data_IF_206022720649
#
_entry.id   IF_206022720649
#
_cell.length_a   1.000
_cell.length_b   1.000
_cell.length_c   1.000
_cell.angle_alpha   90.00
_cell.angle_beta   90.00
_cell.angle_gamma   90.00
#
_symmetry.space_group_name_H-M   'P 1'
#
loop_
_entity.id
_entity.type
_entity.pdbx_description
1 polymer ?
#
# COMPACT_ATOMS: atom_id res chain seq x y z
N UNK A 1 -37.27 2.91 -45.01
CA UNK A 1 -36.99 3.06 -43.97
C UNK A 1 -37.72 2.63 -42.96
N UNK A 2 -37.41 1.47 -42.44
CA UNK A 2 -38.20 1.12 -41.25
C UNK A 2 -38.28 1.75 -39.78
N UNK A 3 -38.78 2.52 -39.16
CA UNK A 3 -38.68 2.98 -37.72
C UNK A 3 -38.86 1.74 -36.98
N UNK A 4 -37.60 1.26 -36.37
CA UNK A 4 -37.44 0.32 -35.01
C UNK A 4 -38.87 0.73 -33.79
N UNK A 5 -39.52 0.26 -33.77
CA UNK A 5 -40.39 0.54 -32.98
C UNK A 5 -40.08 0.71 -31.39
N UNK A 6 -39.24 0.91 -30.60
CA UNK A 6 -39.11 1.12 -29.35
C UNK A 6 -40.15 1.12 -28.32
N UNK A 7 -40.86 0.25 -27.65
CA UNK A 7 -41.96 -0.18 -26.71
C UNK A 7 -41.50 0.34 -25.90
N UNK A 8 -41.74 1.52 -24.99
CA UNK A 8 -40.96 1.90 -23.42
C UNK A 8 -41.50 0.99 -22.92
N UNK A 9 -40.04 -0.14 -22.54
CA UNK A 9 -40.36 -0.74 -21.17
C UNK A 9 -40.47 -0.35 -19.90
N UNK A 10 -41.72 -0.65 -18.82
CA UNK A 10 -41.49 -0.06 -17.74
C UNK A 10 -40.21 0.09 -16.81
N UNK A 11 -39.77 0.76 -16.91
CA UNK A 11 -38.23 1.05 -15.82
C UNK A 11 -38.16 0.64 -14.53
N UNK A 12 -37.56 -0.34 -14.11
CA UNK A 12 -37.38 -1.45 -13.23
C UNK A 12 -36.99 -0.59 -11.84
N UNK A 13 -37.55 0.40 -10.86
CA UNK A 13 -36.92 1.20 -9.88
C UNK A 13 -36.03 0.15 -9.18
N UNK A 14 -36.42 -0.98 -8.04
CA UNK A 14 -35.58 -1.88 -7.93
C UNK A 14 -34.32 -2.00 -8.92
N UNK A 15 -34.12 -2.13 -9.72
CA UNK A 15 -32.99 -2.87 -10.65
C UNK A 15 -31.69 -1.89 -9.99
N UNK A 16 -30.79 -2.48 -9.46
CA UNK A 16 -29.49 -1.76 -9.00
C UNK A 16 -28.82 -1.18 -10.12
N UNK A 17 -28.35 0.10 -9.90
CA UNK A 17 -27.25 0.86 -10.69
C UNK A 17 -26.12 0.15 -11.09
N UNK A 18 -25.30 -0.05 -11.73
CA UNK A 18 -23.70 -0.43 -11.99
C UNK A 18 -22.82 0.67 -11.02
N UNK A 19 -22.43 0.40 -10.41
CA UNK A 19 -21.34 1.39 -9.62
C UNK A 19 -20.15 0.77 -10.25
N UNK A 20 -19.45 1.89 -11.04
CA UNK A 20 -18.25 2.24 -11.73
C UNK A 20 -17.31 2.99 -10.58
N UNK A 21 -15.83 1.77 -10.50
CA UNK A 21 -15.00 1.73 -9.68
C UNK A 21 -14.09 2.52 -9.56
N UNK A 22 -13.52 2.09 -11.09
CA UNK A 22 -12.34 2.19 -11.87
C UNK A 22 -12.40 2.51 -13.37
N UNK A 23 -11.68 3.26 -13.92
CA UNK A 23 -11.56 3.64 -15.42
C UNK A 23 -11.09 2.12 -15.86
N UNK A 24 -10.93 1.31 -15.69
CA UNK A 24 -10.55 -0.03 -16.10
C UNK A 24 -12.19 -1.13 -16.25
N UNK A 25 -13.08 -0.41 -15.54
CA UNK A 25 -14.34 -1.00 -15.50
C UNK A 25 -15.05 -0.16 -17.07
N UNK A 26 -14.53 0.82 -17.43
CA UNK A 26 -14.95 1.00 -19.05
C UNK A 26 -14.64 -0.42 -20.53
N UNK A 27 -13.69 -0.90 -19.90
CA UNK A 27 -13.03 -1.48 -20.67
C UNK A 27 -13.36 -2.25 -21.39
N UNK A 28 -14.40 -3.04 -20.42
CA UNK A 28 -15.09 -4.82 -20.51
C UNK A 28 -15.90 -4.71 -21.21
N UNK A 29 -16.87 -4.08 -21.61
CA UNK A 29 -17.72 -3.68 -21.87
C UNK A 29 -18.08 -3.80 -23.53
N UNK A 30 -17.15 -3.70 -24.54
CA UNK A 30 -16.99 -3.85 -25.60
C UNK A 30 -17.12 -5.52 -26.36
N UNK A 31 -18.34 -6.48 -25.76
CA UNK A 31 -18.16 -7.43 -26.60
C UNK A 31 -19.56 -7.53 -26.89
N UNK A 32 -20.58 -7.84 -28.12
CA UNK A 32 -21.69 -7.81 -28.38
C UNK A 32 -21.94 -9.79 -28.50
N UNK A 33 -23.36 -9.72 -27.45
CA UNK A 33 -23.38 -11.05 -28.10
C UNK A 33 -22.76 -12.60 -28.88
N UNK A 34 -22.08 -13.24 -28.18
CA UNK A 34 -21.96 -14.02 -29.20
C UNK A 34 -21.29 -15.54 -28.20
N UNK A 35 -22.22 -16.35 -28.11
CA UNK A 35 -22.38 -18.51 -27.98
C UNK A 35 -21.12 -18.66 -27.11
N UNK A 36 -21.50 -18.79 -26.19
CA UNK A 36 -20.52 -20.53 -25.45
C UNK A 36 -20.21 -21.19 -26.43
N UNK A 37 -18.74 -21.31 -26.02
CA UNK A 37 -17.49 -22.39 -26.55
C UNK A 37 -16.01 -22.17 -26.34
N UNK A 38 -15.74 -21.01 -26.00
CA UNK A 38 -14.21 -20.86 -25.76
C UNK A 38 -13.05 -20.93 -24.33
N UNK A 39 -14.28 -21.13 -23.42
CA UNK A 39 -13.92 -21.76 -22.49
C UNK A 39 -13.15 -22.91 -22.11
N UNK A 40 -13.28 -24.28 -23.11
CA UNK A 40 -13.13 -25.31 -22.73
C UNK A 40 -11.51 -25.99 -23.74
N UNK A 41 -10.40 -24.93 -23.74
CA UNK A 41 -9.20 -24.87 -24.75
C UNK A 41 -8.43 -24.70 -23.36
N UNK A 42 -8.27 -24.02 -22.62
CA UNK A 42 -7.47 -23.29 -21.15
C UNK A 42 -7.27 -24.51 -19.91
N UNK A 43 -8.38 -25.86 -20.37
CA UNK A 43 -8.07 -26.90 -19.20
C UNK A 43 -7.34 -27.87 -18.85
N UNK A 44 -6.46 -27.75 -19.94
CA UNK A 44 -5.27 -29.13 -20.43
C UNK A 44 -3.75 -28.76 -19.91
N UNK A 45 -3.17 -27.60 -19.39
CA UNK A 45 -1.75 -27.55 -18.89
C UNK A 45 -1.40 -27.70 -17.58
N UNK A 46 -2.67 -27.52 -16.76
CA UNK A 46 -1.99 -27.41 -15.26
C UNK A 46 -2.21 -28.74 -14.29
N UNK A 47 -1.67 -29.76 -15.19
CA UNK A 47 -1.60 -30.94 -13.92
C UNK A 47 -0.71 -30.36 -12.84
N UNK A 48 -1.16 -31.08 -11.67
CA UNK A 48 -0.31 -31.27 -10.37
C UNK A 48 -0.54 -29.54 -9.01
N UNK A 49 -1.77 -29.48 -8.63
CA UNK A 49 -1.65 -29.30 -7.21
C UNK A 49 -3.11 -29.63 -6.73
N UNK A 50 -3.05 -31.01 -5.92
CA UNK A 50 -3.98 -31.33 -5.37
C UNK A 50 -4.43 -30.23 -4.31
N UNK A 51 -5.46 -29.56 -4.42
CA UNK A 51 -6.04 -28.94 -3.01
C UNK A 51 -7.46 -28.79 -3.37
N UNK A 52 -8.18 -30.03 -2.60
CA UNK A 52 -9.64 -29.92 -2.70
C UNK A 52 -10.08 -28.66 -2.60
N UNK A 53 -11.22 -28.38 -3.64
CA UNK A 53 -11.94 -27.65 -4.34
C UNK A 53 -13.59 -27.87 -3.54
N UNK A 54 -13.65 -27.13 -2.11
CA UNK A 54 -15.01 -26.91 -1.82
C UNK A 54 -15.73 -26.46 -2.71
N UNK A 55 -16.48 -26.90 -3.24
CA UNK A 55 -17.63 -25.86 -4.29
C UNK A 55 -18.76 -25.42 -3.77
N UNK A 56 -18.19 -23.76 -3.64
CA UNK A 56 -19.06 -22.82 -3.24
C UNK A 56 -18.40 -21.82 -2.29
N UNK A 57 -17.76 -20.99 -2.60
CA UNK A 57 -17.93 -19.14 -2.05
C UNK A 57 -18.00 -18.38 -3.16
N UNK A 58 -19.10 -17.67 -3.17
CA UNK A 58 -18.70 -16.44 -4.44
C UNK A 58 -17.40 -16.20 -4.71
N UNK A 59 -16.86 -15.87 -5.39
CA UNK A 59 -15.55 -14.94 -5.82
C UNK A 59 -15.59 -13.93 -4.88
N UNK A 60 -15.20 -14.09 -3.65
CA UNK A 60 -14.96 -12.92 -2.70
C UNK A 60 -13.54 -12.14 -3.43
N UNK A 61 -14.05 -11.01 -3.85
CA UNK A 61 -12.71 -9.89 -3.99
C UNK A 61 -11.77 -9.96 -3.29
N UNK A 62 -10.75 -10.91 -3.76
CA UNK A 62 -9.10 -11.00 -2.93
C UNK A 62 -8.71 -9.40 -2.30
N UNK A 63 -8.49 -9.79 -1.54
CA UNK A 63 -7.78 -8.39 -0.34
C UNK A 63 -6.61 -7.84 -0.81
N UNK A 64 -6.41 -6.50 -1.49
CA UNK A 64 -4.65 -7.14 -1.66
C UNK A 64 -4.01 -6.80 -0.22
N UNK A 65 -2.90 -7.28 -0.63
CA UNK A 65 -1.40 -8.08 0.22
C UNK A 65 -0.80 -5.96 -0.18
N UNK A 66 -0.12 -5.67 1.55
CA UNK A 66 0.46 -4.48 1.36
C UNK A 66 1.51 -4.57 0.99
N UNK A 67 2.17 -3.82 -0.01
CA UNK A 67 3.72 -4.25 -0.27
C UNK A 67 4.62 -3.37 0.91
N UNK A 68 5.56 -3.79 0.74
CA UNK A 68 7.08 -2.88 1.76
C UNK A 68 8.60 -2.50 1.02
N UNK A 69 8.65 -2.02 1.67
CA UNK A 69 9.96 -0.81 0.50
C UNK A 69 10.87 -1.43 2.05
N UNK A 70 11.97 -1.62 1.25
CA UNK A 70 13.65 -1.92 1.68
C UNK A 70 13.84 -0.05 2.33
N UNK A 71 14.85 0.51 3.07
CA UNK A 71 15.37 1.97 3.36
C UNK A 71 16.68 1.08 3.36
N UNK A 72 17.29 1.88 2.19
CA UNK A 72 18.77 1.57 2.22
C UNK A 72 19.76 2.18 3.69
N UNK A 73 19.23 3.53 4.08
CA UNK A 73 19.49 4.52 5.40
C UNK A 73 19.48 3.56 6.40
N UNK A 74 18.78 2.98 6.61
CA UNK A 74 17.98 2.58 7.54
C UNK A 74 19.01 1.89 8.54
N UNK A 75 20.19 1.02 8.16
CA UNK A 75 21.44 0.76 9.11
C UNK A 75 22.36 1.73 9.27
N UNK A 76 22.67 2.90 8.49
CA UNK A 76 23.01 4.13 8.99
C UNK A 76 22.39 4.83 10.01
N UNK A 77 20.95 5.02 9.73
CA UNK A 77 20.06 6.09 10.58
C UNK A 77 19.50 4.96 12.15
N UNK A 78 19.97 3.90 12.09
CA UNK A 78 19.72 3.09 13.60
C UNK A 78 20.99 2.16 13.51
N UNK A 79 21.36 2.44 14.90
CA UNK A 79 22.26 1.73 15.79
C UNK A 79 22.08 0.66 16.20
N UNK A 80 22.55 -0.59 16.55
CA UNK A 80 22.45 -1.70 16.51
C UNK A 80 22.85 -2.03 17.75
N UNK A 81 22.88 -0.87 19.16
CA UNK A 81 22.86 -1.01 20.31
C UNK A 81 22.45 -1.50 21.37
N UNK A 82 21.33 -2.09 21.10
CA UNK A 82 20.86 -2.69 22.01
C UNK A 82 20.76 -4.32 22.30
N UNK A 83 21.13 -4.18 23.99
CA UNK A 83 21.92 -5.65 24.47
C UNK A 83 20.27 -6.31 25.22
N UNK A 84 20.33 -7.27 24.77
CA UNK A 84 18.72 -8.48 25.76
C UNK A 84 19.34 -8.72 27.36
N UNK A 85 18.74 -8.64 27.69
CA UNK A 85 19.12 -8.55 29.47
C UNK A 85 18.21 -9.94 29.85
N UNK A 86 18.83 -10.56 30.57
CA UNK A 86 18.27 -12.26 30.70
C UNK A 86 16.83 -11.90 31.66
N UNK A 87 16.25 -11.17 31.75
CA UNK A 87 14.93 -10.74 32.51
C UNK A 87 14.40 -9.72 31.66
N UNK A 88 13.09 -10.08 31.92
CA UNK A 88 12.25 -9.17 31.26
C UNK A 88 12.19 -8.02 31.60
N UNK A 89 12.17 -6.99 30.35
CA UNK A 89 12.40 -5.52 30.35
C UNK A 89 10.86 -5.05 31.20
N UNK A 90 11.68 -3.85 32.21
CA UNK A 90 11.16 -3.50 33.53
C UNK A 90 10.99 -2.22 33.12
N UNK A 91 10.62 -1.28 32.19
CA UNK A 91 10.78 -0.02 31.81
C UNK A 91 10.40 1.12 33.20
N UNK A 92 10.96 2.09 33.28
CA UNK A 92 9.81 3.64 34.27
C UNK A 92 10.21 4.35 33.01
N UNK A 93 9.45 5.20 33.26
CA UNK A 93 9.16 6.01 32.26
C UNK A 93 10.05 7.05 31.39
N UNK A 94 9.89 6.67 29.56
CA UNK A 94 10.65 6.88 29.44
C UNK A 94 11.78 8.16 29.36
N UNK A 95 11.46 9.28 29.98
CA UNK A 95 12.21 10.81 30.59
C UNK A 95 12.94 11.11 31.43
N UNK A 96 12.96 9.47 32.33
CA UNK A 96 13.95 9.82 33.33
C UNK A 96 15.43 9.33 33.15
N UNK A 97 15.59 8.85 32.37
CA UNK A 97 17.20 8.17 32.22
C UNK A 97 18.09 8.47 30.68
N UNK A 98 17.19 8.92 30.09
CA UNK A 98 17.88 9.82 28.77
C UNK A 98 18.65 11.11 28.43
N UNK A 99 19.64 11.02 29.24
CA UNK A 99 20.55 12.18 29.11
C UNK A 99 19.93 13.48 29.02
N UNK A 100 20.69 14.52 27.92
CA UNK A 100 20.64 15.45 28.06
C UNK A 100 19.18 15.56 27.04
N UNK A 101 18.24 15.95 26.75
CA UNK A 101 16.98 16.42 26.25
C UNK A 101 17.27 16.79 25.03
N UNK A 102 17.47 17.21 23.79
CA UNK A 102 17.62 18.17 23.08
C UNK A 102 16.34 18.11 22.21
N UNK A 103 15.67 19.45 22.44
CA UNK A 103 14.36 19.69 21.80
C UNK A 103 14.26 19.99 20.47
N UNK A 104 15.42 20.35 19.42
CA UNK A 104 15.49 21.01 18.34
C UNK A 104 16.32 19.81 17.63
N UNK A 105 15.70 19.43 16.23
CA UNK A 105 15.89 18.37 15.42
C UNK A 105 16.21 19.76 13.84
N UNK A 106 17.27 20.01 13.74
CA UNK A 106 17.95 20.61 12.10
C UNK A 106 16.88 19.69 11.08
N UNK A 107 16.92 20.53 10.39
CA UNK A 107 16.20 20.62 9.40
C UNK A 107 17.32 20.72 7.95
N UNK A 108 17.00 20.43 6.88
CA UNK A 108 17.89 20.75 5.43
C UNK A 108 18.37 21.92 5.69
N UNK A 109 17.68 23.31 5.87
CA UNK A 109 17.84 24.43 5.47
C UNK A 109 19.03 24.82 6.87
N UNK A 110 18.71 24.46 8.10
CA UNK A 110 19.69 24.61 9.48
C UNK A 110 21.04 24.01 9.14
N UNK A 111 21.39 22.78 8.35
CA UNK A 111 22.22 21.95 7.95
C UNK A 111 22.98 22.49 7.26
N UNK A 112 22.32 23.19 5.59
CA UNK A 112 22.93 23.71 4.87
C UNK A 112 23.86 25.19 5.25
N UNK A 113 22.89 26.03 6.08
CA UNK A 113 23.33 27.09 6.68
C UNK A 113 24.05 26.66 7.38
N UNK A 114 23.98 26.12 8.24
CA UNK A 114 25.38 25.61 9.07
C UNK A 114 26.75 25.31 8.43
N UNK A 115 26.80 24.59 7.39
CA UNK A 115 27.50 24.27 6.74
C UNK A 115 28.31 25.36 6.06
N UNK A 116 27.56 26.24 5.26
CA UNK A 116 27.95 27.17 4.69
C UNK A 116 28.79 28.34 5.96
N UNK A 117 28.28 28.59 7.15
CA UNK A 117 28.81 29.50 8.09
C UNK A 117 30.12 29.03 8.97
N UNK A 118 30.33 27.49 8.80
CA UNK A 118 31.30 27.19 9.48
C UNK A 118 32.39 27.41 7.82
N UNK A 119 32.50 26.90 6.89
CA UNK A 119 33.32 27.11 5.39
C UNK A 119 34.39 28.36 5.98
N UNK A 120 33.34 29.76 6.79
CA UNK A 120 34.24 31.18 7.05
C UNK A 120 34.90 30.78 8.27
N UNK A 121 35.10 29.15 8.98
CA UNK A 121 35.87 29.04 10.29
C UNK A 121 35.15 30.04 11.80
N UNK A 122 34.50 30.37 11.55
CA UNK A 122 33.15 31.12 12.63
C UNK A 122 32.94 30.41 13.17
N UNK A 123 33.40 28.90 13.69
CA UNK A 123 33.10 27.83 15.01
C UNK A 123 32.47 28.51 16.00
N UNK A 124 30.96 28.79 16.06
CA UNK A 124 30.98 28.78 17.92
C UNK A 124 31.85 27.82 18.43
N UNK A 125 32.19 28.91 19.59
CA UNK A 125 32.28 28.03 21.41
C UNK A 125 30.97 27.61 21.59
N UNK A 126 31.48 25.99 21.63
CA UNK A 126 30.14 25.41 22.86
C UNK A 126 30.30 26.30 24.03
N UNK A 127 28.70 26.93 24.54
CA UNK A 127 28.43 27.55 25.40
C UNK A 127 28.25 26.60 26.74
N UNK A 128 29.12 26.88 27.98
CA UNK A 128 29.52 26.53 29.01
C UNK A 128 28.21 26.18 30.15
#
# INVERSE_FOLDING_TARGET
MSRLSFRPRPLDFNKKLPIIKSIKDFEDDEVPTSTRNSQILRLAAEADNEVQQVPGRKTASEIPTPEFVVVDTYERDYSRTFIQPTSYLRARGARAELGEFVEYDLDNEDEDWLQDFNKERKTLVAEK
#
